data_IF_806400134023
#
_entry.id   IF_806400134023
#
_cell.length_a   1.000
_cell.length_b   1.000
_cell.length_c   1.000
_cell.angle_alpha   90.00
_cell.angle_beta   90.00
_cell.angle_gamma   90.00
#
_symmetry.space_group_name_H-M   'P 1'
#
loop_
_entity.id
_entity.type
_entity.pdbx_description
1 polymer ?
#
# COMPACT_ATOMS: atom_id res chain seq x y z
N UNK A 1 -4.42 5.53 -10.19
CA UNK A 1 -5.66 5.44 -9.79
C UNK A 1 -5.79 5.30 -8.45
N UNK A 2 -4.89 5.15 -7.18
CA UNK A 2 -4.93 5.94 -6.05
C UNK A 2 -5.57 7.29 -5.69
N UNK A 3 -4.60 7.63 -5.91
CA UNK A 3 -5.00 8.87 -5.70
C UNK A 3 -6.66 10.09 -5.81
N UNK A 4 -6.46 9.25 -6.80
CA UNK A 4 -8.22 9.59 -7.66
C UNK A 4 -9.49 8.92 -6.86
N UNK A 5 -9.02 7.48 -6.66
CA UNK A 5 -9.96 7.04 -5.25
C UNK A 5 -9.78 7.74 -3.92
N UNK A 6 -8.47 8.23 -3.51
CA UNK A 6 -8.30 8.78 -2.27
C UNK A 6 -9.61 10.38 -2.00
N UNK A 7 -9.04 10.77 -2.95
CA UNK A 7 -9.82 11.87 -3.59
C UNK A 7 -11.68 12.21 -3.98
N UNK A 8 -11.56 10.82 -4.61
CA UNK A 8 -13.53 10.29 -4.88
C UNK A 8 -13.92 10.41 -3.59
N UNK A 9 -13.23 9.56 -2.59
CA UNK A 9 -14.00 8.72 -1.26
C UNK A 9 -13.82 9.98 -0.06
N UNK A 10 -12.64 10.86 0.00
CA UNK A 10 -12.38 12.45 0.74
C UNK A 10 -12.76 13.32 0.40
N UNK A 11 -13.61 13.60 -0.92
CA UNK A 11 -13.88 14.93 -0.77
C UNK A 11 -15.51 14.65 -1.40
N UNK A 12 -16.03 13.67 -1.02
CA UNK A 12 -17.31 13.49 -1.59
C UNK A 12 -18.52 13.79 -0.23
N UNK A 13 -19.73 14.30 -0.24
CA UNK A 13 -20.09 15.06 0.26
C UNK A 13 -22.10 15.05 1.20
N UNK A 14 -22.17 13.46 0.29
CA UNK A 14 -23.11 13.12 0.40
C UNK A 14 -23.56 11.75 0.93
N UNK A 15 -22.10 10.93 0.86
CA UNK A 15 -22.30 10.04 1.20
C UNK A 15 -21.12 8.97 2.25
N UNK A 16 -20.95 8.74 2.96
CA UNK A 16 -19.70 8.12 3.58
C UNK A 16 -19.13 6.32 3.32
N UNK A 17 -19.34 6.30 2.09
CA UNK A 17 -19.41 4.70 1.58
C UNK A 17 -19.91 4.39 0.02
N UNK A 18 -18.97 3.99 -0.80
CA UNK A 18 -19.79 3.29 -2.01
C UNK A 18 -19.17 2.20 -2.44
N UNK A 19 -20.15 1.63 -3.11
CA UNK A 19 -19.72 0.44 -4.18
C UNK A 19 -18.76 0.83 -5.09
N UNK A 20 -17.76 -0.49 -5.46
CA UNK A 20 -17.00 -0.61 -6.79
C UNK A 20 -17.22 0.05 -7.99
N UNK A 21 -18.21 -0.29 -8.56
CA UNK A 21 -19.25 -0.06 -9.78
C UNK A 21 -19.68 1.46 -9.80
N UNK A 22 -20.04 1.67 -8.55
CA UNK A 22 -20.67 3.05 -8.29
C UNK A 22 -19.32 4.29 -8.48
N UNK A 23 -18.28 4.31 -7.73
CA UNK A 23 -17.12 4.78 -8.24
C UNK A 23 -16.77 4.73 -9.54
N UNK A 24 -16.80 3.50 -9.98
CA UNK A 24 -15.85 3.80 -11.42
C UNK A 24 -16.85 4.25 -11.98
N UNK A 25 -18.34 4.19 -12.37
CA UNK A 25 -19.21 5.03 -13.50
C UNK A 25 -19.13 6.53 -12.77
N UNK A 26 -18.35 6.82 -11.16
CA UNK A 26 -19.09 8.00 -11.05
C UNK A 26 -17.16 9.24 -11.65
N UNK A 27 -16.07 8.50 -11.85
CA UNK A 27 -14.98 8.97 -12.19
C UNK A 27 -14.42 8.15 -13.79
N UNK A 28 -15.28 7.38 -14.89
CA UNK A 28 -14.79 7.07 -15.86
C UNK A 28 -13.91 5.70 -15.66
N UNK A 29 -13.72 4.88 -15.07
CA UNK A 29 -12.66 3.54 -14.53
C UNK A 29 -13.26 2.73 -14.73
N UNK A 30 -12.78 1.72 -15.14
CA UNK A 30 -12.70 0.35 -15.18
C UNK A 30 -13.07 -0.42 -13.81
N UNK A 31 -14.52 -0.67 -13.48
CA UNK A 31 -14.66 -1.56 -12.35
C UNK A 31 -13.69 -2.46 -11.73
N UNK A 32 -12.76 -3.11 -12.49
CA UNK A 32 -12.05 -4.08 -12.10
C UNK A 32 -10.59 -3.45 -11.38
N UNK A 33 -9.78 -2.54 -11.66
CA UNK A 33 -8.97 -1.35 -11.93
C UNK A 33 -9.75 -0.72 -10.24
N UNK A 34 -10.72 -0.38 -10.14
CA UNK A 34 -11.32 0.14 -8.84
C UNK A 34 -11.06 -0.51 -8.09
N UNK A 35 -11.92 -2.18 -8.00
CA UNK A 35 -11.61 -3.18 -7.06
C UNK A 35 -10.28 -3.69 -6.56
N UNK A 36 -9.15 -3.27 -8.05
CA UNK A 36 -7.76 -3.61 -7.46
C UNK A 36 -7.14 -3.13 -6.86
N UNK A 37 -7.19 -1.92 -6.98
CA UNK A 37 -6.55 -0.36 -5.84
C UNK A 37 -7.22 -0.52 -4.39
N UNK A 38 -8.97 -0.34 -4.41
CA UNK A 38 -9.53 -0.70 -3.53
C UNK A 38 -9.03 -1.91 -2.47
N UNK A 39 -8.59 -3.07 -3.06
CA UNK A 39 -8.63 -4.13 -1.79
C UNK A 39 -6.41 -3.87 -2.35
N UNK A 40 -6.27 -3.52 -3.18
CA UNK A 40 -4.55 -3.88 -3.43
C UNK A 40 -4.03 -2.87 -1.85
N UNK A 41 -4.69 -1.55 -1.63
CA UNK A 41 -4.29 -1.02 -0.37
C UNK A 41 -4.92 -0.53 0.77
N UNK A 42 -4.93 -1.46 1.13
CA UNK A 42 -6.25 -2.02 2.41
C UNK A 42 -5.40 -0.68 3.86
N UNK A 43 -4.53 -0.02 4.24
CA UNK A 43 -4.22 0.43 4.71
C UNK A 43 -5.13 2.20 4.59
N UNK A 44 -5.31 2.54 3.15
CA UNK A 44 -6.21 3.54 3.20
C UNK A 44 -7.46 3.48 2.78
N UNK A 45 -7.73 2.19 2.17
CA UNK A 45 -9.32 1.96 2.44
C UNK A 45 -9.94 0.74 3.25
N UNK A 46 -11.26 0.81 4.11
CA UNK A 46 -11.73 -0.04 4.28
C UNK A 46 -12.77 -0.65 3.74
N UNK A 47 -12.88 -2.22 3.62
CA UNK A 47 -14.01 -2.90 2.91
C UNK A 47 -15.13 -3.26 4.32
N UNK A 48 -16.35 -2.69 3.79
CA UNK A 48 -17.57 -3.42 4.98
C UNK A 48 -17.77 -4.89 4.30
N UNK A 49 -18.07 -5.40 6.07
CA UNK A 49 -18.33 -6.57 5.82
C UNK A 49 -20.53 -6.53 5.47
N UNK A 50 -20.88 -5.58 5.50
CA UNK A 50 -22.23 -5.13 5.21
C UNK A 50 -22.24 -4.85 3.64
N UNK A 51 -22.85 -5.67 2.91
CA UNK A 51 -23.25 -5.57 1.26
C UNK A 51 -24.16 -4.32 0.85
N UNK A 52 -24.41 -3.97 0.00
CA UNK A 52 -25.18 -3.23 -0.39
C UNK A 52 -26.84 -4.23 -1.07
N UNK A 53 -27.34 -3.06 -1.32
CA UNK A 53 -29.02 -4.07 -1.93
C UNK A 53 -28.46 -4.25 -3.17
N UNK A 54 -27.14 -4.44 -3.82
CA UNK A 54 -26.95 -5.02 -5.17
C UNK A 54 -26.10 -6.42 -4.76
N UNK A 55 -25.88 -6.51 -3.23
CA UNK A 55 -24.73 -7.29 -2.76
C UNK A 55 -23.25 -6.96 -3.20
N UNK A 56 -22.84 -6.09 -3.60
CA UNK A 56 -21.29 -5.76 -3.35
C UNK A 56 -21.26 -4.98 -1.95
N UNK A 57 -19.99 -5.24 -1.98
CA UNK A 57 -19.22 -4.29 -0.60
C UNK A 57 -18.88 -2.95 -0.77
N UNK A 58 -19.57 -2.37 -0.02
CA UNK A 58 -19.07 -0.86 0.62
C UNK A 58 -17.41 -0.69 0.75
N UNK A 59 -16.73 0.45 0.70
CA UNK A 59 -15.86 1.24 0.61
C UNK A 59 -15.79 2.60 1.20
N UNK A 60 -14.45 2.49 2.20
CA UNK A 60 -14.98 4.14 3.12
C UNK A 60 -13.26 4.28 3.19
N UNK A 61 -12.62 5.49 3.07
CA UNK A 61 -11.27 5.46 3.87
C UNK A 61 -11.27 5.30 5.26
N UNK A 62 -10.48 4.87 6.04
CA UNK A 62 -10.09 4.19 7.37
C UNK A 62 -10.34 6.21 8.58
N UNK A 63 -9.97 7.16 7.41
CA UNK A 63 -9.87 8.39 8.12
C UNK A 63 -11.53 8.52 8.47
N UNK A 64 -12.20 8.59 7.43
CA UNK A 64 -13.43 9.36 7.29
C UNK A 64 -14.41 8.10 8.08
N UNK A 65 -14.18 7.29 8.12
CA UNK A 65 -15.05 5.88 8.41
C UNK A 65 -14.92 5.77 10.39
N UNK A 66 -13.91 6.32 10.83
CA UNK A 66 -13.22 6.56 11.74
C UNK A 66 -13.99 8.06 12.70
N UNK A 67 -14.07 8.64 11.99
CA UNK A 67 -14.58 10.45 12.24
C UNK A 67 -16.22 10.26 12.44
N UNK A 68 -17.11 8.77 11.95
CA UNK A 68 -18.53 9.31 12.20
C UNK A 68 -19.41 9.18 12.77
N UNK A 69 -19.96 9.77 12.99
CA UNK A 69 -21.12 10.27 14.37
C UNK A 69 -22.43 10.15 14.01
N UNK A 70 -23.39 10.26 14.35
CA UNK A 70 -24.66 9.55 14.76
C UNK A 70 -25.01 11.45 14.52
N UNK A 71 -25.59 11.62 13.25
CA UNK A 71 -26.91 12.71 13.13
C UNK A 71 -28.08 12.27 13.12
N UNK A 72 -29.16 13.67 13.74
CA UNK A 72 -30.44 13.39 13.16
C UNK A 72 -30.19 14.24 11.80
N UNK A 73 -30.38 13.83 11.01
CA UNK A 73 -31.04 14.30 9.25
C UNK A 73 -32.45 14.93 9.54
N UNK A 74 -32.49 16.11 9.17
CA UNK A 74 -33.86 17.00 8.69
C UNK A 74 -34.47 15.77 7.84
N UNK A 75 -35.58 15.42 8.34
CA UNK A 75 -36.79 14.76 7.95
C UNK A 75 -37.04 13.21 7.44
N UNK A 76 -35.57 12.86 8.65
CA UNK A 76 -35.93 11.37 9.01
C UNK A 76 -36.20 11.32 10.90
N UNK A 77 -36.60 10.30 10.89
CA UNK A 77 -36.96 10.00 12.19
C UNK A 77 -36.05 8.82 13.06
N UNK A 78 -34.74 8.81 12.06
CA UNK A 78 -34.11 8.35 12.93
C UNK A 78 -32.31 8.47 12.28
N UNK A 79 -31.45 8.44 13.62
CA UNK A 79 -29.89 8.84 13.73
C UNK A 79 -29.09 8.10 12.73
N UNK A 80 -28.75 9.06 11.68
CA UNK A 80 -27.68 7.93 10.93
C UNK A 80 -26.25 8.51 10.75
N UNK A 81 -25.32 7.20 10.64
CA UNK A 81 -24.20 7.30 10.64
C UNK A 81 -23.76 8.83 9.72
N UNK A 82 -22.98 9.72 10.00
CA UNK A 82 -21.80 10.80 9.16
C UNK A 82 -21.17 10.95 9.19
N UNK A 83 -20.16 11.76 8.31
CA UNK A 83 -18.69 11.67 8.48
C UNK A 83 -18.33 12.76 7.57
N UNK A 84 -17.99 14.17 7.84
CA UNK A 84 -17.68 15.07 7.15
C UNK A 84 -16.67 14.60 5.68
N UNK A 85 -17.02 15.13 4.63
CA UNK A 85 -15.57 15.38 3.40
C UNK A 85 -14.00 15.45 5.16
N UNK A 86 -13.05 15.12 4.02
CA UNK A 86 -11.77 15.73 4.63
C UNK A 86 -11.81 16.85 4.37
N UNK A 87 -10.90 17.33 5.22
CA UNK A 87 -10.49 18.85 5.33
C UNK A 87 -9.13 18.78 3.99
N UNK A 88 -8.66 19.93 3.64
CA UNK A 88 -7.53 20.35 2.57
C UNK A 88 -6.31 19.49 3.52
N UNK A 89 -6.02 19.82 4.64
CA UNK A 89 -5.19 19.47 5.18
C UNK A 89 -5.28 17.87 5.74
N UNK A 90 -6.24 17.41 5.72
CA UNK A 90 -6.00 16.03 5.90
C UNK A 90 -6.33 15.30 4.78
N UNK A 91 -6.46 15.79 3.54
CA UNK A 91 -6.23 15.32 2.21
C UNK A 91 -4.82 15.38 2.03
N UNK A 92 -4.02 16.29 1.82
CA UNK A 92 -2.45 16.73 1.74
C UNK A 92 -2.13 15.84 3.03
N UNK A 93 -2.47 15.27 4.33
CA UNK A 93 -1.41 14.63 4.60
C UNK A 93 -1.26 12.96 4.20
N UNK A 94 -2.89 12.71 3.63
CA UNK A 94 -2.99 11.22 3.00
C UNK A 94 -2.20 11.40 1.70
N UNK A 95 -1.90 11.85 0.75
CA UNK A 95 -1.03 12.38 -0.53
C UNK A 95 0.40 12.53 0.02
N UNK A 96 0.35 12.94 0.98
CA UNK A 96 2.34 13.21 1.70
C UNK A 96 2.61 11.56 2.20
N UNK A 97 1.53 10.94 2.84
CA UNK A 97 1.66 9.15 3.04
C UNK A 97 2.10 8.38 1.82
N UNK A 98 0.87 8.77 0.80
CA UNK A 98 1.60 8.24 -0.89
C UNK A 98 2.13 8.41 -1.26
N UNK A 99 3.22 9.94 -1.27
CA UNK A 99 4.06 9.94 -2.01
C UNK A 99 5.45 9.80 -1.03
N UNK A 100 5.30 9.56 0.68
CA UNK A 100 6.42 8.67 0.76
C UNK A 100 6.39 7.45 0.90
N UNK A 101 5.34 6.39 0.94
CA UNK A 101 5.45 5.15 0.34
C UNK A 101 6.02 5.15 -1.19
N UNK A 102 5.88 5.75 -1.76
CA UNK A 102 6.32 5.43 -3.49
C UNK A 102 7.61 5.77 -3.01
N UNK A 103 7.97 6.70 -2.61
CA UNK A 103 9.77 6.37 -1.89
C UNK A 103 10.49 5.42 -1.26
N UNK A 104 9.76 5.10 -0.57
CA UNK A 104 9.92 3.84 0.56
C UNK A 104 10.26 2.50 -0.60
N UNK A 105 9.08 2.55 -1.26
CA UNK A 105 9.21 1.51 -2.42
C UNK A 105 10.10 1.19 -3.12
N UNK A 106 10.56 2.52 -3.64
CA UNK A 106 11.61 2.96 -4.69
C UNK A 106 12.98 2.82 -4.13
N UNK A 107 13.26 3.31 -2.86
CA UNK A 107 14.17 2.89 -1.78
C UNK A 107 14.37 1.24 -1.69
N UNK A 108 13.70 0.85 -1.18
CA UNK A 108 13.49 -0.48 -0.72
C UNK A 108 13.98 -1.61 -2.16
N UNK A 109 13.50 -0.93 -3.47
CA UNK A 109 13.53 -1.54 -4.72
C UNK A 109 15.02 -1.36 -4.83
N UNK A 110 15.91 -0.74 -5.22
CA UNK A 110 17.27 -0.24 -5.28
C UNK A 110 17.78 -1.09 -4.33
N UNK A 111 17.60 -1.00 -2.72
CA UNK A 111 18.55 -1.74 -1.60
C UNK A 111 18.30 -3.48 -2.10
N UNK A 112 16.84 -3.61 -2.67
CA UNK A 112 17.24 -4.90 -2.96
C UNK A 112 18.07 -5.42 -4.11
N UNK A 113 17.73 -4.75 -5.20
CA UNK A 113 18.54 -4.55 -6.27
C UNK A 113 19.82 -4.74 -6.26
N UNK A 114 20.64 -3.75 -5.11
CA UNK A 114 21.82 -3.55 -4.48
C UNK A 114 22.21 -4.84 -3.79
N UNK A 115 21.34 -5.08 -2.69
CA UNK A 115 21.65 -6.39 -1.93
C UNK A 115 22.14 -8.25 -2.67
N UNK A 116 21.26 -7.66 -4.22
CA UNK A 116 21.05 -9.01 -5.03
C UNK A 116 23.01 -9.24 -5.64
N UNK A 117 23.20 -8.03 -5.84
CA UNK A 117 24.70 -8.08 -6.48
C UNK A 117 25.85 -7.60 -5.14
N UNK A 118 25.59 -7.80 -4.34
CA UNK A 118 26.29 -7.66 -2.95
C UNK A 118 26.62 -9.16 -2.48
N UNK A 119 25.56 -9.85 -2.68
CA UNK A 119 25.23 -11.60 -2.12
C UNK A 119 25.91 -11.87 -2.60
N UNK A 120 26.21 -11.87 -3.72
CA UNK A 120 27.36 -12.78 -5.17
C UNK A 120 29.03 -12.32 -4.72
N UNK A 121 28.99 -10.77 -4.73
CA UNK A 121 30.45 -10.50 -4.64
C UNK A 121 30.84 -11.23 -3.15
N UNK A 122 30.00 -10.97 -2.14
CA UNK A 122 30.57 -11.72 -0.65
C UNK A 122 30.49 -13.32 -0.22
N UNK A 123 29.29 -13.96 -1.52
CA UNK A 123 29.93 -15.47 -1.99
C UNK A 123 30.95 -15.77 -2.80
N UNK A 124 31.21 -14.82 -3.64
CA UNK A 124 32.64 -14.80 -4.40
C UNK A 124 34.15 -14.99 -3.80
N UNK A 125 33.89 -13.85 -2.76
CA UNK A 125 34.95 -13.58 -1.93
C UNK A 125 35.30 -14.22 -1.09
N UNK A 126 33.99 -15.07 -0.43
CA UNK A 126 34.40 -16.47 0.67
C UNK A 126 34.70 -17.44 -0.15
N UNK A 127 34.43 -17.84 -1.22
CA UNK A 127 34.93 -18.88 -2.14
C UNK A 127 36.09 -19.12 -2.53
N UNK A 128 36.73 -17.52 -3.26
CA UNK A 128 38.13 -17.16 -3.33
C UNK A 128 38.96 -17.37 -1.79
N UNK A 129 38.64 -17.01 -0.91
CA UNK A 129 39.02 -16.95 0.59
C UNK A 129 39.56 -18.12 0.41
N UNK A 130 38.30 -19.10 0.57
CA UNK A 130 38.37 -20.65 1.22
C UNK A 130 40.03 -21.23 0.02
N UNK A 131 39.87 -20.95 -1.07
CA UNK A 131 40.66 -21.86 -1.95
C UNK A 131 42.31 -21.23 -1.79
N UNK A 132 42.43 -19.98 -1.60
CA UNK A 132 43.89 -19.31 -1.26
C UNK A 132 44.39 -19.91 -0.18
N UNK A 133 43.06 -20.11 1.08
CA UNK A 133 43.56 -21.29 2.51
C UNK A 133 43.91 -22.59 2.15
N UNK A 134 43.32 -23.31 1.35
CA UNK A 134 43.90 -24.54 0.45
C UNK A 134 44.79 -24.90 -0.13
N UNK A 135 45.22 -23.89 -0.98
CA UNK A 135 46.87 -24.17 -1.64
C UNK A 135 47.48 -23.27 -0.88
N UNK A 136 47.52 -22.69 -0.39
CA UNK A 136 48.55 -22.05 1.06
C UNK A 136 48.93 -23.72 1.80
N UNK A 137 48.23 -24.77 2.13
CA UNK A 137 48.54 -25.57 2.90
C UNK A 137 48.80 -26.69 2.37
N UNK A 138 48.80 -26.96 0.95
CA UNK A 138 49.34 -28.01 -0.23
C UNK A 138 50.44 -27.59 -0.57
N UNK A 139 51.01 -25.93 -0.43
CA UNK A 139 52.15 -25.68 -0.78
C UNK A 139 53.22 -25.82 0.40
N UNK A 140 52.28 -25.53 1.81
CA UNK A 140 53.67 -25.80 2.75
C UNK A 140 53.96 -27.01 3.01
N UNK A 141 53.15 -28.38 2.50
CA UNK A 141 53.00 -29.56 2.69
C UNK A 141 54.15 -29.93 1.71
N UNK A 142 54.10 -29.29 0.38
CA UNK A 142 55.01 -29.76 -0.73
C UNK A 142 56.65 -29.10 -0.50
N UNK A 143 56.41 -27.87 0.38
CA UNK A 143 57.59 -27.35 0.80
C UNK A 143 58.39 -28.22 2.06
N UNK A 144 57.53 -28.82 2.89
CA UNK A 144 58.32 -29.27 3.81
C UNK A 144 58.73 -30.83 3.64
N UNK A 145 58.49 -31.44 2.12
CA UNK A 145 58.48 -32.59 1.45
C UNK A 145 59.84 -32.63 0.45
N UNK A 146 60.23 -31.43 0.26
CA UNK A 146 61.79 -31.79 -0.68
C UNK A 146 63.28 -30.88 0.60
#
# INVERSE_FOLDING_TARGET
FLIALIQHLGAHEKWNSRTPRNIADSIGLDMEDVENVLDGYPAFFRKSSNLSAQKEPLYSLHIRYARRVKKQIEGENCLKEWSSPLSSDEMQTLLNLVTNMIGLEAENRRLKEDSKHNNMKVWVALAGAFATAIAAIFAQIISIGS
#
